data_IF_466886726294
#
_entry.id   IF_466886726294
#
_cell.length_a   1.000
_cell.length_b   1.000
_cell.length_c   1.000
_cell.angle_alpha   90.00
_cell.angle_beta   90.00
_cell.angle_gamma   90.00
#
_symmetry.space_group_name_H-M   'P 1'
#
loop_
_entity.id
_entity.type
_entity.pdbx_description
1 polymer ?
#
# COMPACT_ATOMS: atom_id res chain seq x y z
N UNK A 1 -5.84 -4.29 8.71
CA UNK A 1 -5.16 -2.99 8.48
C UNK A 1 -6.28 -1.59 7.55
N UNK A 2 -6.87 -1.86 6.57
CA UNK A 2 -7.41 -1.18 5.86
C UNK A 2 -8.96 -0.49 6.31
N UNK A 3 -9.59 -1.44 7.08
CA UNK A 3 -10.81 -0.91 7.68
C UNK A 3 -10.58 -0.08 9.07
N UNK A 4 -9.38 -0.32 9.69
CA UNK A 4 -8.59 0.53 10.69
C UNK A 4 -8.56 2.13 10.34
N UNK A 5 -7.41 2.04 9.06
CA UNK A 5 -7.33 2.75 8.86
C UNK A 5 -8.79 4.31 8.09
N UNK A 6 -9.73 3.52 7.41
CA UNK A 6 -10.57 4.19 7.11
C UNK A 6 -11.24 4.51 8.38
N UNK A 7 -11.67 3.86 9.78
CA UNK A 7 -12.46 4.53 10.99
C UNK A 7 -11.25 5.87 11.59
N UNK A 8 -10.05 5.43 11.10
CA UNK A 8 -9.11 6.54 12.20
C UNK A 8 -9.11 7.81 10.99
N UNK A 9 -9.73 7.46 10.12
CA UNK A 9 -9.53 8.76 9.00
C UNK A 9 -10.94 9.64 9.44
N UNK A 10 -11.61 9.24 10.65
CA UNK A 10 -12.59 9.90 11.29
C UNK A 10 -12.14 11.40 11.57
N UNK A 11 -10.76 11.17 12.41
CA UNK A 11 -9.94 12.28 12.90
C UNK A 11 -10.23 11.97 14.22
N UNK A 12 -10.77 10.93 15.15
CA UNK A 12 -10.94 10.76 16.46
C UNK A 12 -9.55 9.42 16.89
N UNK A 13 -9.22 9.90 17.79
CA UNK A 13 -8.60 10.95 18.36
C UNK A 13 -8.17 11.78 17.03
N UNK A 14 -7.35 12.98 17.50
CA UNK A 14 -6.68 13.68 16.93
C UNK A 14 -5.40 12.99 16.06
N UNK A 15 -5.03 13.20 15.17
CA UNK A 15 -4.17 13.00 13.96
C UNK A 15 -3.07 13.23 14.77
N UNK A 16 -1.30 12.66 15.00
CA UNK A 16 -0.41 13.75 15.42
C UNK A 16 0.76 12.95 14.75
N UNK A 17 1.71 13.85 14.65
CA UNK A 17 2.86 13.83 13.92
C UNK A 17 2.90 14.12 12.09
N UNK A 18 3.34 14.00 11.26
CA UNK A 18 3.39 14.67 9.82
C UNK A 18 2.80 13.75 8.61
N UNK A 19 2.00 12.18 9.00
CA UNK A 19 2.34 11.04 7.91
C UNK A 19 1.50 11.54 6.48
N UNK A 20 0.22 12.62 7.21
CA UNK A 20 -0.56 12.85 5.75
C UNK A 20 0.27 13.94 5.04
N UNK A 21 0.69 14.74 6.02
CA UNK A 21 1.81 15.80 5.39
C UNK A 21 2.81 15.62 4.40
N UNK A 22 3.86 14.37 4.66
CA UNK A 22 4.87 13.65 4.32
C UNK A 22 3.77 12.56 3.25
N UNK A 23 3.04 12.33 3.37
CA UNK A 23 2.59 11.01 2.17
C UNK A 23 1.71 11.02 1.31
N UNK A 24 0.71 12.18 1.58
CA UNK A 24 -0.16 12.85 0.72
C UNK A 24 -0.02 14.19 0.42
N UNK A 25 0.91 15.08 0.78
CA UNK A 25 0.81 16.81 1.02
C UNK A 25 -0.53 17.22 1.42
N UNK A 26 -0.95 16.87 2.39
CA UNK A 26 -2.00 17.58 3.07
C UNK A 26 -1.52 18.69 3.79
N UNK A 27 -2.38 19.29 3.89
CA UNK A 27 -1.83 20.32 4.25
C UNK A 27 -1.65 20.66 5.97
N UNK A 28 -2.43 19.45 7.04
CA UNK A 28 -2.07 19.03 8.05
C UNK A 28 -2.52 17.74 7.76
N UNK A 29 -2.01 17.52 9.99
CA UNK A 29 -2.75 15.49 9.95
C UNK A 29 -4.23 15.85 9.99
N UNK A 30 -4.98 17.29 10.32
CA UNK A 30 -6.70 16.95 10.58
C UNK A 30 -6.88 17.60 9.37
N UNK A 31 -6.73 17.64 8.11
CA UNK A 31 -7.01 18.06 6.64
C UNK A 31 -8.53 17.25 6.58
N UNK A 32 -9.61 18.00 6.92
CA UNK A 32 -10.93 17.21 6.17
C UNK A 32 -10.93 16.67 5.30
N UNK A 33 -10.67 17.69 4.22
CA UNK A 33 -10.58 16.42 2.72
C UNK A 33 -9.84 15.46 2.81
N UNK A 34 -8.88 15.75 2.74
CA UNK A 34 -7.91 14.90 2.75
C UNK A 34 -8.34 13.75 3.05
N UNK A 35 -8.92 13.99 4.48
CA UNK A 35 -9.34 12.45 5.32
C UNK A 35 -10.65 12.25 4.79
N UNK A 36 -11.49 12.66 4.44
CA UNK A 36 -12.52 12.46 3.42
C UNK A 36 -11.84 11.77 2.08
N UNK A 37 -10.75 12.19 1.66
CA UNK A 37 -10.48 11.44 0.76
C UNK A 37 -9.65 9.50 0.84
N UNK A 38 -9.02 9.69 2.13
CA UNK A 38 -8.43 8.76 2.91
C UNK A 38 -9.62 7.69 2.79
N UNK A 39 -9.92 8.06 3.44
CA UNK A 39 -11.53 7.23 4.09
C UNK A 39 -12.38 6.43 2.67
N UNK A 40 -12.85 7.55 1.54
CA UNK A 40 -13.14 7.02 0.49
C UNK A 40 -12.29 5.74 -0.26
N UNK A 41 -10.89 6.08 0.14
CA UNK A 41 -10.04 5.26 -0.89
C UNK A 41 -10.03 3.68 0.09
N UNK A 42 -9.98 3.80 1.01
CA UNK A 42 -9.81 2.22 2.37
C UNK A 42 -11.39 1.52 2.28
N UNK A 43 -12.38 2.81 2.27
CA UNK A 43 -13.42 2.00 2.13
C UNK A 43 -13.76 1.39 0.80
N UNK A 44 -13.21 1.93 -0.49
CA UNK A 44 -13.26 0.74 -1.92
C UNK A 44 -11.96 -0.35 -1.57
N UNK A 45 -10.87 -0.27 -1.14
CA UNK A 45 -10.81 -1.52 -0.87
C UNK A 45 -11.15 -2.51 0.06
N UNK A 46 -12.00 -2.11 1.40
CA UNK A 46 -12.84 -3.01 2.02
C UNK A 46 -13.91 -3.56 1.27
N UNK A 47 -14.70 -2.63 0.02
CA UNK A 47 -15.55 -3.18 -0.31
C UNK A 47 -15.65 -4.05 -1.52
N UNK A 48 -14.05 -3.88 -2.09
CA UNK A 48 -13.72 -4.56 -3.64
C UNK A 48 -13.29 -5.71 -2.82
N UNK A 49 -12.57 -6.00 -1.50
CA UNK A 49 -11.93 -7.19 -0.68
C UNK A 49 -13.10 -8.08 -0.02
N UNK A 50 -14.44 -7.33 -0.22
CA UNK A 50 -15.38 -8.20 0.28
C UNK A 50 -16.27 -8.88 -0.99
N UNK A 51 -16.40 -8.41 -2.23
CA UNK A 51 -16.67 -9.29 -3.60
C UNK A 51 -16.55 -10.81 -3.09
N UNK A 52 -17.56 -11.64 -3.66
CA UNK A 52 -17.62 -13.40 -3.67
C UNK A 52 -16.82 -13.13 -4.84
N UNK A 53 -15.94 -14.49 -4.97
CA UNK A 53 -15.64 -15.15 -6.47
C UNK A 53 -16.66 -15.38 -7.13
N UNK A 54 -16.94 -15.48 -8.66
CA UNK A 54 -16.39 -14.65 -9.22
C UNK A 54 -16.72 -13.33 -9.22
N UNK A 55 -15.41 -12.30 -9.57
CA UNK A 55 -15.71 -10.77 -9.41
C UNK A 55 -15.09 -10.30 -8.14
N UNK A 56 -14.49 -10.98 -7.38
CA UNK A 56 -13.34 -10.10 -6.34
C UNK A 56 -11.69 -10.38 -6.52
N UNK A 57 -11.58 -10.07 -5.44
CA UNK A 57 -10.19 -10.26 -5.68
C UNK A 57 -9.36 -11.33 -5.23
N UNK A 58 -8.59 -12.24 -5.86
CA UNK A 58 -7.75 -13.15 -5.94
C UNK A 58 -6.18 -13.48 -5.68
N UNK A 59 -5.45 -13.48 -4.33
CA UNK A 59 -4.17 -13.83 -3.80
C UNK A 59 -3.65 -14.53 -4.26
N UNK A 60 -2.72 -14.66 -4.97
CA UNK A 60 -1.68 -16.09 -5.54
C UNK A 60 -0.69 -15.66 -4.33
N UNK A 61 0.09 -16.92 -3.92
CA UNK A 61 1.23 -17.16 -2.99
C UNK A 61 2.63 -16.48 -4.05
N UNK A 62 2.53 -16.87 -5.35
CA UNK A 62 3.38 -17.08 -6.71
C UNK A 62 2.51 -16.80 -8.07
N UNK A 63 3.69 -16.13 -8.83
CA UNK A 63 3.05 -16.05 -10.62
C UNK A 63 3.26 -17.66 -10.95
N UNK A 64 3.26 -18.34 -10.52
CA UNK A 64 3.98 -19.79 -10.94
C UNK A 64 2.17 -20.09 -11.90
N UNK A 65 1.30 -19.91 -11.91
CA UNK A 65 0.31 -20.02 -12.67
C UNK A 65 0.21 -19.32 -14.18
N UNK A 66 0.83 -18.14 -14.19
CA UNK A 66 1.36 -17.52 -14.95
C UNK A 66 1.90 -17.99 -16.60
N UNK A 67 1.66 -17.98 -17.35
CA UNK A 67 2.40 -19.02 -18.75
C UNK A 67 3.34 -17.71 -19.54
N UNK A 68 4.37 -17.77 -19.61
CA UNK A 68 5.15 -16.79 -20.43
C UNK A 68 5.22 -16.89 -21.76
N UNK A 69 4.56 -15.83 -22.66
CA UNK A 69 4.27 -15.89 -23.63
C UNK A 69 5.37 -15.09 -25.02
N UNK A 70 5.83 -13.66 -24.38
CA UNK A 70 7.24 -13.05 -24.25
C UNK A 70 8.03 -12.71 -22.86
N UNK A 71 8.93 -13.58 -22.47
CA UNK A 71 9.52 -13.39 -21.21
C UNK A 71 10.64 -11.71 -21.43
N UNK A 72 11.39 -11.49 -22.72
CA UNK A 72 12.37 -10.09 -23.10
C UNK A 72 10.87 -8.77 -23.15
N UNK A 73 9.69 -9.30 -22.94
CA UNK A 73 9.00 -7.99 -22.61
C UNK A 73 7.81 -7.98 -21.78
N UNK A 74 8.38 -8.77 -20.68
CA UNK A 74 7.85 -9.02 -20.00
C UNK A 74 6.23 -9.67 -19.93
N UNK A 75 6.09 -10.10 -20.78
CA UNK A 75 4.40 -10.71 -21.40
C UNK A 75 4.22 -12.26 -20.70
N UNK A 76 3.19 -12.27 -20.30
CA UNK A 76 2.80 -13.29 -19.57
C UNK A 76 1.14 -13.63 -20.08
N UNK A 77 0.54 -15.11 -19.97
CA UNK A 77 -0.93 -15.71 -19.93
C UNK A 77 -1.20 -15.68 -18.85
N UNK A 78 -2.29 -15.20 -18.54
CA UNK A 78 -3.10 -15.77 -16.95
C UNK A 78 -5.16 -16.44 -17.97
N UNK A 79 -4.40 -18.50 -17.68
CA UNK A 79 -5.27 -18.90 -18.54
C UNK A 79 -6.85 -18.50 -18.49
N UNK A 80 -6.85 -17.90 -17.18
CA UNK A 80 -8.59 -17.09 -16.81
C UNK A 80 -8.74 -16.06 -18.02
N UNK A 81 -9.72 -17.01 -18.99
CA UNK A 81 -10.36 -15.67 -20.10
C UNK A 81 -8.67 -15.28 -20.83
N UNK A 82 -7.87 -15.97 -21.02
CA UNK A 82 -6.36 -15.91 -22.10
C UNK A 82 -6.07 -14.53 -22.04
N UNK A 83 -6.30 -13.92 -21.04
CA UNK A 83 -5.64 -12.70 -20.84
C UNK A 83 -4.16 -12.66 -20.72
N UNK A 84 -3.37 -11.84 -21.44
CA UNK A 84 -1.98 -11.14 -21.59
C UNK A 84 -1.83 -10.07 -21.03
N UNK A 85 -0.59 -10.63 -20.12
CA UNK A 85 -0.92 -9.46 -18.67
C UNK A 85 0.81 -9.12 -19.22
N UNK A 86 1.21 -7.59 -18.73
CA UNK A 86 2.88 -7.12 -18.64
C UNK A 86 3.10 -7.08 -16.97
N UNK A 87 4.02 -8.07 -17.05
CA UNK A 87 4.55 -7.81 -15.47
C UNK A 87 5.24 -6.69 -15.34
N UNK A 88 5.79 -6.16 -14.02
CA UNK A 88 6.61 -4.58 -13.75
C UNK A 88 7.90 -4.94 -14.37
N UNK A 89 8.28 -3.78 -14.56
CA UNK A 89 9.79 -3.26 -15.09
C UNK A 89 10.84 -3.40 -14.07
N UNK A 90 12.03 -3.95 -14.29
CA UNK A 90 12.72 -3.72 -13.21
C UNK A 90 13.55 -2.89 -13.38
N UNK A 91 14.22 -1.94 -11.91
CA UNK A 91 14.80 -0.98 -11.85
C UNK A 91 15.66 -1.18 -13.00
N UNK A 92 16.96 0.10 -13.56
CA UNK A 92 17.80 -0.39 -13.89
C UNK A 92 18.87 -1.07 -13.43
N UNK A 93 19.95 -1.45 -13.84
CA UNK A 93 20.67 -2.14 -13.40
C UNK A 93 20.45 -4.00 -12.53
N UNK A 94 19.20 -4.15 -12.86
CA UNK A 94 18.68 -5.54 -12.27
C UNK A 94 18.72 -6.59 -13.10
N UNK A 95 19.69 -7.68 -12.73
CA UNK A 95 19.34 -8.91 -13.43
C UNK A 95 17.78 -9.54 -13.37
N UNK A 96 16.94 -9.92 -14.52
CA UNK A 96 15.65 -10.67 -14.40
C UNK A 96 15.90 -12.04 -14.70
N UNK A 97 14.72 -12.50 -13.81
CA UNK A 97 14.50 -14.30 -13.96
C UNK A 97 13.28 -14.09 -14.70
N UNK A 98 13.19 -15.35 -15.60
CA UNK A 98 12.07 -15.34 -16.68
C UNK A 98 11.04 -15.97 -15.86
N UNK A 99 10.34 -15.63 -14.95
CA UNK A 99 9.20 -15.63 -13.96
C UNK A 99 8.80 -14.10 -13.93
N UNK A 100 7.55 -14.03 -14.15
CA UNK A 100 6.68 -12.46 -14.02
C UNK A 100 7.32 -11.63 -12.66
N UNK A 101 7.55 -12.39 -11.76
CA UNK A 101 8.14 -11.74 -10.30
C UNK A 101 9.70 -10.76 -10.47
N UNK A 102 10.22 -11.49 -11.33
CA UNK A 102 11.84 -10.91 -12.23
C UNK A 102 12.67 -10.88 -11.13
N UNK A 103 12.88 -11.58 -9.90
CA UNK A 103 13.45 -11.46 -8.95
C UNK A 103 13.56 -10.17 -8.44
N UNK A 104 12.96 -9.54 -8.51
CA UNK A 104 12.72 -7.72 -7.72
C UNK A 104 11.29 -7.80 -7.34
N UNK A 105 10.64 -7.74 -7.78
CA UNK A 105 9.15 -7.28 -7.30
C UNK A 105 8.78 -8.06 -5.23
N UNK A 106 7.88 -7.67 -5.00
CA UNK A 106 7.17 -7.94 -3.89
C UNK A 106 6.18 -8.58 -3.80
N UNK A 107 5.13 -7.73 -4.80
CA UNK A 107 4.11 -8.08 -5.89
C UNK A 107 3.73 -7.36 -6.44
N UNK A 108 2.52 -7.79 -6.98
CA UNK A 108 2.08 -6.77 -8.32
C UNK A 108 0.58 -7.08 -8.53
N UNK A 109 -0.52 -6.32 -8.91
CA UNK A 109 -1.68 -6.24 -9.16
C UNK A 109 -2.18 -6.20 -10.61
N UNK A 110 -2.85 -6.99 -10.93
CA UNK A 110 -3.28 -6.83 -12.57
C UNK A 110 -4.69 -7.14 -12.34
N UNK A 111 -5.39 -7.02 -13.75
CA UNK A 111 -6.80 -7.21 -14.09
C UNK A 111 -6.69 -8.66 -14.86
N UNK A 112 -7.96 -9.95 -14.59
CA UNK A 112 -7.91 -11.11 -15.54
C UNK A 112 -9.45 -11.27 -15.74
N UNK A 113 -9.96 -11.48 -16.86
CA UNK A 113 -11.27 -11.98 -16.17
C UNK A 113 -12.38 -10.98 -15.74
N UNK A 114 -13.30 -11.09 -14.77
CA UNK A 114 -13.85 -10.74 -13.93
C UNK A 114 -13.16 -10.13 -11.72
N UNK A 115 -11.93 -10.62 -12.33
CA UNK A 115 -11.14 -10.64 -11.02
C UNK A 115 -9.73 -9.48 -10.77
N UNK A 116 -9.87 -8.89 -9.78
CA UNK A 116 -8.85 -8.57 -9.39
C UNK A 116 -7.57 -9.08 -8.66
N UNK A 117 -6.19 -9.00 -9.19
CA UNK A 117 -5.08 -10.69 -9.04
C UNK A 117 -4.30 -9.91 -8.56
N UNK A 118 -3.61 -10.40 -7.16
CA UNK A 118 -2.97 -10.00 -6.50
C UNK A 118 -1.92 -11.22 -6.82
N UNK A 119 -0.04 -10.86 -6.86
CA UNK A 119 0.68 -11.71 -6.95
C UNK A 119 1.77 -11.44 -5.88
N UNK A 120 1.46 -12.19 -4.71
CA UNK A 120 2.80 -12.00 -3.54
C UNK A 120 4.54 -12.50 -4.03
N UNK A 121 5.29 -12.63 -4.61
CA UNK A 121 6.15 -12.84 -5.49
C UNK A 121 7.29 -13.96 -4.32
N UNK A 122 6.57 -14.62 -3.81
CA UNK A 122 7.28 -15.56 -2.53
C UNK A 122 8.26 -16.39 -3.14
N UNK A 123 8.27 -16.82 -4.40
CA UNK A 123 9.67 -17.67 -4.90
C UNK A 123 10.99 -16.74 -5.51
N UNK A 124 10.94 -15.51 -5.42
CA UNK A 124 11.99 -14.54 -5.39
C UNK A 124 12.93 -14.17 -3.60
N UNK A 125 14.24 -14.13 -3.67
CA UNK A 125 14.84 -13.62 -2.83
C UNK A 125 14.14 -11.92 -2.15
N UNK A 126 13.60 -11.63 -2.84
CA UNK A 126 13.09 -9.90 -2.44
C UNK A 126 11.39 -9.75 -2.23
N UNK A 127 10.92 -11.19 -2.56
CA UNK A 127 9.27 -11.57 -2.76
C UNK A 127 8.90 -11.19 -1.48
N UNK A 128 7.57 -10.54 -1.13
CA UNK A 128 7.13 -10.17 -0.30
C UNK A 128 6.83 -11.34 0.98
N UNK A 129 6.79 -12.77 0.71
CA UNK A 129 6.50 -13.60 1.53
C UNK A 129 8.18 -13.90 2.49
N UNK A 130 9.46 -13.53 1.43
CA UNK A 130 10.80 -13.40 2.24
C UNK A 130 11.24 -12.56 2.92
N UNK A 131 11.23 -11.71 2.30
CA UNK A 131 11.79 -10.20 2.55
C UNK A 131 10.69 -9.98 3.56
N UNK A 132 9.52 -10.14 4.17
CA UNK A 132 8.83 -9.41 5.23
C UNK A 132 9.25 -9.77 6.56
N UNK A 133 8.99 -9.11 7.60
CA UNK A 133 9.39 -9.45 9.01
C UNK A 133 8.44 -10.37 9.57
N UNK A 134 9.22 -11.45 10.04
CA UNK A 134 8.64 -12.28 11.03
C UNK A 134 7.53 -11.95 12.18
N UNK A 135 7.97 -11.20 13.27
CA UNK A 135 6.85 -10.83 13.87
C UNK A 135 5.77 -9.45 13.13
N UNK A 136 4.73 -9.74 13.60
CA UNK A 136 3.64 -9.18 13.02
C UNK A 136 3.56 -7.91 13.46
N UNK A 137 2.72 -7.20 12.77
CA UNK A 137 2.61 -5.44 13.08
C UNK A 137 1.77 -5.13 14.50
N UNK A 138 1.02 -6.20 14.77
CA UNK A 138 -0.36 -6.36 15.65
C UNK A 138 0.83 -6.60 17.20
N UNK A 139 2.10 -7.18 17.20
CA UNK A 139 2.80 -7.34 18.16
C UNK A 139 3.59 -5.77 18.79
N UNK A 140 3.64 -4.77 18.14
CA UNK A 140 3.99 -4.05 18.12
C UNK A 140 3.12 -2.36 18.64
N UNK A 141 1.57 -2.91 18.44
CA UNK A 141 0.60 -2.11 18.54
C UNK A 141 0.37 -2.67 20.43
N UNK A 142 0.15 -3.34 20.29
CA UNK A 142 -0.26 -4.35 21.29
C UNK A 142 0.35 -3.94 23.13
N UNK A 143 2.09 -4.09 22.61
CA UNK A 143 3.02 -4.21 23.89
C UNK A 143 4.55 -4.54 23.35
N UNK A 144 5.04 -4.48 21.95
CA UNK A 144 6.48 -3.84 21.70
C UNK A 144 6.42 -2.90 21.87
N UNK A 145 7.77 -2.17 22.09
CA UNK A 145 8.34 -0.79 21.61
C UNK A 145 8.91 -0.80 20.32
N UNK A 146 8.28 0.00 19.40
CA UNK A 146 8.72 -0.40 18.00
C UNK A 146 10.18 0.27 17.54
N UNK A 147 10.46 1.19 18.75
CA UNK A 147 11.60 2.04 18.50
C UNK A 147 12.32 1.59 18.67
N UNK A 148 12.79 0.33 19.29
CA UNK A 148 14.06 -0.31 19.47
C UNK A 148 13.85 -1.28 18.86
N UNK A 149 13.20 -1.50 17.49
CA UNK A 149 12.84 -2.43 16.78
C UNK A 149 14.08 -2.66 15.31
N UNK A 150 14.23 -3.48 14.74
CA UNK A 150 15.26 -3.52 13.89
C UNK A 150 15.24 -2.58 12.95
N UNK A 151 16.26 -1.67 12.72
CA UNK A 151 16.37 -0.67 11.35
C UNK A 151 15.23 0.21 11.76
N UNK A 152 14.15 0.70 12.67
CA UNK A 152 13.26 1.90 13.04
C UNK A 152 14.44 2.94 12.83
N UNK A 153 14.87 3.26 13.57
CA UNK A 153 15.84 4.19 13.94
C UNK A 153 16.36 4.91 12.57
N UNK A 154 17.07 3.91 12.15
CA UNK A 154 17.69 3.57 10.72
C UNK A 154 17.18 4.59 9.77
N UNK A 155 15.77 4.10 9.21
CA UNK A 155 14.88 3.65 8.34
C UNK A 155 13.54 4.41 8.50
N UNK A 156 13.60 4.73 10.15
CA UNK A 156 11.98 5.58 10.08
C UNK A 156 10.40 4.85 9.75
N UNK A 157 10.05 5.45 8.78
CA UNK A 157 8.75 4.90 8.39
C UNK A 157 9.15 4.05 7.09
N UNK A 158 9.63 3.89 6.43
CA UNK A 158 9.90 3.15 5.28
C UNK A 158 10.10 1.31 6.15
N UNK A 159 10.53 1.16 7.15
CA UNK A 159 10.86 0.18 7.85
C UNK A 159 9.22 -0.50 7.66
N UNK A 160 7.88 0.09 7.96
CA UNK A 160 6.42 -0.22 7.88
C UNK A 160 6.33 -0.74 6.50
N UNK A 161 7.35 -0.37 5.11
CA UNK A 161 7.12 -1.53 4.17
C UNK A 161 7.71 -2.88 4.33
N UNK A 162 8.46 -3.32 5.43
CA UNK A 162 8.88 -4.42 5.30
C UNK A 162 8.01 -5.25 6.07
N UNK A 163 6.97 -5.25 6.49
CA UNK A 163 5.45 -6.46 7.16
C UNK A 163 4.62 -6.24 5.86
N UNK A 164 4.57 -8.12 5.72
CA UNK A 164 3.53 -8.36 4.64
C UNK A 164 2.09 -7.76 4.71
N UNK A 165 1.78 -7.61 5.82
CA UNK A 165 0.35 -7.04 5.75
C UNK A 165 0.54 -5.53 5.07
N UNK A 166 1.87 -4.50 5.12
CA UNK A 166 1.39 -3.42 4.57
C UNK A 166 1.85 -3.44 2.82
N UNK A 167 2.49 -4.81 2.70
CA UNK A 167 2.75 -5.08 1.23
C UNK A 167 1.37 -5.63 0.43
N UNK A 168 0.59 -6.43 1.41
CA UNK A 168 -0.92 -6.75 0.70
C UNK A 168 -1.49 -5.51 0.85
N UNK A 169 -1.38 -4.75 1.34
CA UNK A 169 -2.41 -3.84 1.45
C UNK A 169 -1.85 -2.16 0.36
N UNK A 170 -0.76 -2.26 0.28
CA UNK A 170 -0.09 -1.36 -1.16
C UNK A 170 -0.68 -2.08 -2.48
N UNK A 171 -0.82 -3.38 -2.69
CA UNK A 171 -1.64 -4.58 -3.74
C UNK A 171 -2.74 -4.09 -3.53
N UNK A 172 -3.33 -4.22 -2.19
CA UNK A 172 -5.21 -3.79 -2.39
C UNK A 172 -5.40 -2.54 -3.03
N UNK A 173 -4.46 -1.51 -2.79
CA UNK A 173 -4.99 -0.06 -3.18
C UNK A 173 -4.95 -0.23 -4.97
N UNK A 174 -4.14 -1.11 -5.37
CA UNK A 174 -3.67 -1.55 -6.96
C UNK A 174 -5.26 -1.86 -6.61
N UNK A 175 -5.68 -2.89 -6.40
CA UNK A 175 -6.71 -4.30 -6.40
C UNK A 175 -8.48 -3.11 -6.50
N UNK A 176 -7.77 -1.97 -5.56
CA UNK A 176 -9.71 -1.37 -5.14
C UNK A 176 -9.74 -0.11 -6.69
N UNK A 177 -8.83 0.42 -6.94
CA UNK A 177 -8.90 1.28 -7.99
C UNK A 177 -9.72 0.74 -8.97
N UNK A 178 -9.27 -1.14 -9.27
CA UNK A 178 -10.33 -1.62 -10.59
C UNK A 178 -11.82 -1.84 -10.01
N UNK A 179 -11.79 -2.17 -8.91
CA UNK A 179 -13.61 -2.33 -8.28
C UNK A 179 -14.15 -1.45 -8.52
N UNK A 180 -14.39 -0.18 -8.64
CA UNK A 180 -14.46 0.84 -9.08
C UNK A 180 -15.33 1.47 -10.74
N UNK A 181 -14.54 -0.05 -11.14
CA UNK A 181 -14.91 -0.32 -12.36
C UNK A 181 -16.46 -0.30 -12.75
N UNK A 182 -16.68 -1.52 -11.86
CA UNK A 182 -17.91 -1.99 -12.62
C UNK A 182 -19.40 -1.38 -11.90
N UNK A 183 -19.37 -0.08 -11.60
CA UNK A 183 -20.98 0.56 -10.83
C UNK A 183 -21.29 1.83 -11.34
N UNK A 184 -19.90 2.54 -11.86
CA UNK A 184 -20.56 4.24 -12.18
C UNK A 184 -19.44 4.76 -12.39
N UNK A 185 -18.44 4.70 -11.88
CA UNK A 185 -17.32 5.73 -11.55
C UNK A 185 -15.94 5.39 -12.56
N UNK A 186 -14.56 6.53 -13.07
CA UNK A 186 -14.25 6.34 -13.73
C UNK A 186 -12.89 5.87 -13.22
N UNK A 187 -11.82 5.57 -14.93
CA UNK A 187 -10.55 5.05 -14.60
C UNK A 187 -10.17 4.95 -13.56
N UNK A 188 -9.56 3.59 -12.84
CA UNK A 188 -8.30 2.96 -12.12
C UNK A 188 -7.40 4.01 -11.99
N UNK A 189 -7.45 4.78 -10.58
CA UNK A 189 -6.74 6.06 -9.98
C UNK A 189 -5.43 5.67 -9.53
N UNK A 190 -5.04 3.96 -9.12
CA UNK A 190 -3.94 3.94 -8.15
C UNK A 190 -2.97 2.96 -9.94
N UNK A 191 -2.22 3.87 -10.25
CA UNK A 191 -1.47 3.13 -11.09
C UNK A 191 -0.98 2.03 -11.51
N UNK A 192 -1.32 0.52 -11.85
CA UNK A 192 -0.96 -0.91 -11.83
C UNK A 192 0.43 -1.07 -12.59
N UNK A 193 1.55 -0.36 -12.14
CA UNK A 193 3.00 -0.55 -12.90
C UNK A 193 3.91 0.19 -14.05
N UNK A 194 2.41 0.95 -14.33
CA UNK A 194 2.64 2.15 -15.30
C UNK A 194 2.77 3.59 -15.38
N UNK A 195 2.81 4.83 -15.17
CA UNK A 195 2.16 5.99 -15.16
C UNK A 195 1.44 6.42 -15.88
N UNK A 196 0.07 6.67 -15.18
CA UNK A 196 -1.29 6.85 -15.76
C UNK A 196 -1.21 8.59 -16.12
N UNK A 197 -2.03 8.77 -16.37
CA UNK A 197 -2.48 10.49 -16.20
C UNK A 197 -3.50 10.42 -15.55
N UNK A 198 -3.87 11.13 -14.19
CA UNK A 198 -5.11 11.50 -13.16
C UNK A 198 -4.46 13.24 -13.55
N UNK A 199 -6.30 14.05 -13.93
CA UNK A 199 -6.63 15.30 -13.83
C UNK A 199 -5.54 16.01 -15.04
N UNK A 200 -5.09 15.53 -16.08
CA UNK A 200 -4.16 15.66 -16.92
C UNK A 200 -2.75 16.09 -16.62
N UNK A 201 -2.35 15.35 -15.51
CA UNK A 201 -0.79 15.17 -14.69
C UNK A 201 -0.52 13.99 -15.00
N UNK A 202 0.85 13.61 -15.06
CA UNK A 202 1.57 12.22 -14.44
C UNK A 202 1.17 11.36 -13.26
N UNK A 203 0.87 10.88 -13.06
CA UNK A 203 0.98 9.87 -11.86
C UNK A 203 1.55 8.89 -11.98
N UNK A 204 2.50 8.36 -10.89
CA UNK A 204 3.08 7.15 -10.90
C UNK A 204 3.70 6.50 -9.77
N UNK A 205 4.06 5.25 -10.05
CA UNK A 205 4.35 4.59 -8.32
C UNK A 205 5.99 5.41 -7.70
N UNK A 206 5.61 5.71 -6.61
CA UNK A 206 7.15 6.16 -5.70
C UNK A 206 7.00 5.12 -4.39
N UNK A 207 8.13 4.53 -4.34
CA UNK A 207 8.48 3.68 -3.01
C UNK A 207 9.25 4.76 -2.38
N UNK A 208 8.71 4.40 -0.69
CA UNK A 208 9.37 4.80 0.25
C UNK A 208 9.72 6.32 0.83
N UNK A 209 9.81 6.24 2.24
CA UNK A 209 9.34 8.63 2.45
C UNK A 209 10.40 9.33 1.85
N UNK A 210 11.28 9.15 1.61
CA UNK A 210 12.24 10.02 1.47
C UNK A 210 11.74 10.48 -0.20
N UNK A 211 11.56 9.69 -1.49
CA UNK A 211 11.23 9.75 -2.69
C UNK A 211 9.58 10.44 -2.46
N UNK A 212 8.95 9.73 -1.81
CA UNK A 212 6.97 10.52 -1.50
C UNK A 212 7.03 11.94 -1.38
N UNK A 213 8.18 12.45 0.27
CA UNK A 213 7.71 13.26 0.55
C UNK A 213 8.74 14.18 0.45
N UNK A 214 10.14 13.73 -0.47
CA UNK A 214 11.11 14.09 -0.76
C UNK A 214 11.71 15.13 0.37
N UNK A 215 11.70 14.83 1.28
CA UNK A 215 12.57 15.06 2.73
C UNK A 215 13.63 13.35 3.09
N UNK A 216 13.90 14.14 3.39
CA UNK A 216 15.21 13.19 4.63
C UNK A 216 14.60 12.78 5.91
N UNK A 217 14.91 12.09 6.23
CA UNK A 217 14.39 11.21 7.73
C UNK A 217 15.03 12.09 8.49
N UNK A 218 13.71 12.77 9.71
CA UNK A 218 13.60 13.72 10.16
C UNK A 218 13.58 15.22 10.13
N UNK A 219 14.22 15.30 8.44
CA UNK A 219 14.26 16.79 8.44
C UNK A 219 12.73 17.32 7.87
N UNK A 220 12.35 18.47 8.38
CA UNK A 220 11.20 19.56 8.41
C UNK A 220 10.62 19.66 6.64
N UNK A 221 12.18 20.11 6.08
CA UNK A 221 11.85 21.09 4.70
C UNK A 221 11.85 19.75 3.57
N UNK A 222 11.05 19.99 2.73
CA UNK A 222 11.38 19.19 1.19
C UNK A 222 11.97 19.68 0.47
N UNK A 223 13.39 19.14 -0.60
CA UNK A 223 13.65 19.45 -1.66
C UNK A 223 12.97 19.09 -2.80
N UNK A 224 12.04 18.51 -3.27
CA UNK A 224 11.15 17.99 -4.19
C UNK A 224 9.83 16.61 -3.62
N UNK A 225 8.97 17.08 -3.02
CA UNK A 225 8.08 16.26 -2.88
C UNK A 225 7.02 16.25 -4.39
N UNK A 226 6.93 15.18 -4.87
CA UNK A 226 5.94 14.91 -5.96
C UNK A 226 4.62 15.93 -5.63
N UNK A 227 3.84 16.20 -6.32
CA UNK A 227 2.85 16.41 -6.00
C UNK A 227 1.69 16.23 -5.67
N UNK A 228 0.59 16.89 -4.97
CA UNK A 228 -0.20 16.37 -4.21
C UNK A 228 -1.14 15.34 -5.09
N UNK A 229 -1.54 15.72 -6.34
CA UNK A 229 -2.13 14.62 -7.52
C UNK A 229 -1.25 13.13 -7.27
N UNK A 230 -0.14 13.38 -7.46
CA UNK A 230 0.52 11.83 -7.88
C UNK A 230 0.50 11.34 -6.36
N UNK A 231 0.63 11.89 -5.42
CA UNK A 231 1.00 11.32 -3.90
C UNK A 231 -0.76 10.48 -3.53
N UNK A 232 -1.47 11.03 -3.63
CA UNK A 232 -2.94 10.70 -3.30
C UNK A 232 -3.42 10.06 -4.10
N UNK A 233 -2.60 9.51 -5.45
CA UNK A 233 -2.69 8.14 -6.60
C UNK A 233 -1.67 6.93 -6.05
N UNK A 234 -0.71 7.53 -5.00
CA UNK A 234 0.46 6.22 -4.92
C UNK A 234 0.02 5.48 -4.12
N UNK A 235 0.09 3.95 -4.44
CA UNK A 235 -0.20 2.99 -3.33
C UNK A 235 0.85 2.89 -2.34
N UNK A 236 1.87 3.21 -2.51
CA UNK A 236 2.97 3.06 -1.11
C UNK A 236 2.70 4.19 0.06
N UNK A 237 2.25 5.22 -0.38
CA UNK A 237 1.83 6.40 0.40
C UNK A 237 0.47 5.99 1.07
N UNK A 238 -0.32 5.20 0.85
CA UNK A 238 -1.68 5.05 1.50
C UNK A 238 -1.07 3.55 2.42
N UNK A 239 -0.76 2.76 1.69
CA UNK A 239 -0.35 1.81 2.69
C UNK A 239 0.60 1.92 3.85
N UNK A 240 1.85 2.92 3.55
CA UNK A 240 2.88 3.31 4.63
C UNK A 240 1.94 4.08 5.78
N UNK A 241 0.94 5.04 4.92
CA UNK A 241 -0.26 5.91 6.34
C UNK A 241 -1.14 4.80 6.84
N UNK A 242 -1.38 3.88 5.96
CA UNK A 242 -2.60 3.14 6.70
C UNK A 242 -1.45 1.93 8.15
N UNK A 243 -0.54 1.77 8.12
CA UNK A 243 0.79 0.93 8.56
C UNK A 243 1.13 1.92 9.58
N UNK A 244 1.08 3.35 9.53
CA UNK A 244 1.85 4.23 10.71
C UNK A 244 0.47 4.30 11.31
N UNK A 245 -0.84 4.18 10.95
CA UNK A 245 -1.66 4.89 11.99
C UNK A 245 -2.36 3.39 12.58
N UNK A 246 -1.54 2.32 11.94
CA UNK A 246 -2.33 1.11 12.63
C UNK A 246 -1.50 0.74 13.97
N UNK A 247 -0.39 1.76 14.14
CA UNK A 247 0.12 1.88 15.64
C UNK A 247 0.03 2.61 16.29
N UNK A 248 -1.31 2.38 17.47
CA UNK A 248 -1.69 3.58 18.13
C UNK A 248 -0.50 4.41 19.26
N UNK A 249 0.15 3.40 19.72
CA UNK A 249 0.84 4.04 20.66
C UNK A 249 2.22 5.34 20.19
N UNK A 250 2.06 5.30 19.06
CA UNK A 250 3.04 6.01 18.08
C UNK A 250 2.39 7.48 17.25
N UNK A 251 3.29 8.29 16.96
CA UNK A 251 3.34 9.62 16.06
C UNK A 251 4.56 9.56 14.91
N UNK A 252 4.08 9.48 14.17
CA UNK A 252 5.94 9.82 13.12
C UNK A 252 6.01 11.30 12.60
N UNK A 253 6.80 11.58 12.92
CA UNK A 253 6.84 13.15 12.77
C UNK A 253 8.68 13.27 11.39
N UNK A 254 8.25 13.90 10.75
CA UNK A 254 8.82 13.76 9.03
C UNK A 254 9.79 12.21 8.99
N UNK A 255 8.98 10.92 8.88
CA UNK A 255 9.43 9.90 8.85
C UNK A 255 9.86 9.28 10.51
N UNK A 256 9.85 10.18 11.65
CA UNK A 256 10.72 9.22 12.81
C UNK A 256 9.39 9.26 13.69
N UNK A 257 9.84 7.87 14.29
CA UNK A 257 8.66 7.15 15.22
C UNK A 257 9.51 7.76 16.74
N UNK A 258 7.90 8.68 16.97
CA UNK A 258 7.80 8.94 18.71
C UNK A 258 6.95 8.37 19.07
N UNK A 259 6.93 7.78 20.69
CA UNK A 259 5.67 7.55 21.25
C UNK A 259 5.07 8.49 21.90
N UNK A 260 3.65 8.38 21.52
CA UNK A 260 2.79 9.20 22.62
C UNK A 260 2.38 8.45 23.35
N UNK A 261 1.74 9.79 24.58
CA UNK A 261 1.24 9.10 25.76
C UNK A 261 -0.48 8.71 25.33
N UNK A 262 -0.47 8.27 26.46
CA UNK A 262 -1.90 7.26 26.09
C UNK A 262 -3.58 7.84 26.35
N UNK A 263 -3.40 9.02 26.77
CA UNK A 263 -4.65 10.59 26.20
C UNK A 263 -4.61 10.36 25.07
N UNK A 264 -3.71 10.55 24.51
CA UNK A 264 -4.18 10.69 22.56
C UNK A 264 -3.72 9.93 21.76
N UNK A 265 -3.41 8.35 22.08
CA UNK A 265 -3.90 7.56 21.46
C UNK A 265 -5.00 7.03 20.55
N UNK A 266 -5.11 6.16 19.59
CA UNK A 266 -6.52 5.72 19.29
C UNK A 266 -6.56 4.56 19.82
N UNK A 267 -8.21 3.64 20.01
CA UNK A 267 -8.34 2.67 20.63
C UNK A 267 -7.72 1.53 19.61
N UNK A 268 -7.34 0.38 20.50
CA UNK A 268 -6.60 -0.56 19.85
C UNK A 268 -8.06 -1.15 18.63
N UNK A 269 -9.02 -0.99 18.90
CA UNK A 269 -9.91 -1.86 18.21
C UNK A 269 -11.05 -0.42 17.98
N UNK A 270 -12.36 0.21 16.67
CA UNK A 270 -13.20 0.81 17.30
C UNK A 270 -14.68 0.18 16.75
N UNK A 271 -15.38 0.58 18.32
CA UNK A 271 -16.59 -0.31 17.80
C UNK A 271 -17.28 -0.13 16.66
N UNK A 272 -17.68 -1.19 16.24
CA UNK A 272 -18.80 -1.63 15.11
C UNK A 272 -17.68 -1.74 13.65
N UNK A 273 -16.58 -2.39 13.96
CA UNK A 273 -16.36 -2.29 13.31
C UNK A 273 -16.07 -3.96 12.76
N UNK A 274 -16.95 -3.69 11.12
CA UNK A 274 -17.21 -5.14 10.46
C UNK A 274 -16.22 -6.47 10.32
N UNK A 275 -16.52 -8.06 10.70
CA UNK A 275 -15.31 -8.34 10.67
C UNK A 275 -14.58 -8.16 9.21
N UNK A 276 -13.21 -8.61 9.09
CA UNK A 276 -12.82 -8.89 8.10
C UNK A 276 -13.89 -9.69 6.83
N UNK A 277 -13.60 -9.27 5.89
CA UNK A 277 -14.02 -10.49 5.20
C UNK A 277 -13.21 -12.28 5.01
N UNK A 278 -14.08 -13.29 5.44
CA UNK A 278 -13.62 -14.53 6.10
C UNK A 278 -12.65 -15.05 4.50
N UNK A 279 -11.90 -15.68 5.09
CA UNK A 279 -11.55 -16.55 3.65
C UNK A 279 -12.85 -17.01 2.34
N UNK A 280 -12.51 -16.92 1.42
CA UNK A 280 -13.91 -17.56 0.41
C UNK A 280 -13.16 -18.82 -0.41
#
# INVERSE_FOLDING_TARGET
MAIYAQKRAYGSPLLLGTSMVDLLAAPNENDEATLAFVRTWFGNVVSAATIPSPGGILIHCSDAHLIPTNPTSRQYLDNRGNTVINAPSPPPGISLTANACGGFAKGFTYQAAANQIIILCSDSGKGALISSFTPSLDNYRTSGDLRIGPGVSENGLDILGMWLSTVILHELMHAASFAQQLGTFQLGQFPATLPDMVNGATVGEIYQFTPISGKQLGASTSTGQSTANNLQHNADSFALLAASWYLPPYAWVNGQCRKISAINQAPLVYTNTLPPPGQS
#
